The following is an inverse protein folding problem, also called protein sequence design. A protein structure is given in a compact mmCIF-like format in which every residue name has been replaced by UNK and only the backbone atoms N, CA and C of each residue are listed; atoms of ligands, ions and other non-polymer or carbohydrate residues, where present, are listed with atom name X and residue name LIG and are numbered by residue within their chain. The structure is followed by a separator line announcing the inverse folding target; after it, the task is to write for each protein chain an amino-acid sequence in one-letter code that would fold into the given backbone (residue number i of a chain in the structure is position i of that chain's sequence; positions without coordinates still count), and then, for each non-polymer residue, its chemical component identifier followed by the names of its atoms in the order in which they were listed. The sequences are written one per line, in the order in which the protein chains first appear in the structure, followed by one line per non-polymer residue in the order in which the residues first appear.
data_IF_078967262333
#
_entry.id   IF_078967262333
#
_cell.length_a   1.000
_cell.length_b   1.000
_cell.length_c   1.000
_cell.angle_alpha   90.00
_cell.angle_beta   90.00
_cell.angle_gamma   90.00
#
_symmetry.space_group_name_H-M   'P 1'
#
loop_
_entity.id
_entity.type
_entity.pdbx_description
1 polymer ?
#
# COMPACT_ATOMS: atom_id res chain seq x y z
N UNK A 1 -13.51 -8.85 8.73
CA UNK A 1 -13.13 -10.20 7.94
C UNK A 1 -11.21 -9.50 7.65
N UNK A 2 -10.27 -9.79 7.54
CA UNK A 2 -9.00 -9.07 7.08
C UNK A 2 -9.25 -9.48 5.64
N UNK A 3 -8.99 -8.10 4.54
CA UNK A 3 -8.65 -7.64 3.71
C UNK A 3 -7.64 -7.12 3.06
N UNK A 4 -7.68 -7.23 2.13
CA UNK A 4 -6.62 -5.92 1.00
C UNK A 4 -7.39 -4.88 0.88
N UNK A 5 -7.05 -3.62 0.92
CA UNK A 5 -7.82 -2.37 0.36
C UNK A 5 -6.67 -1.80 -0.72
N UNK A 6 -7.58 -1.18 -1.76
CA UNK A 6 -7.20 -0.80 -2.84
C UNK A 6 -7.80 0.70 -2.92
N UNK A 7 -6.89 1.88 -2.43
CA UNK A 7 -7.32 3.10 -2.86
C UNK A 7 -7.03 3.16 -4.98
N UNK A 8 -8.40 3.22 -6.06
CA UNK A 8 -8.34 3.60 -6.67
C UNK A 8 -8.83 4.38 -7.20
N UNK A 9 -8.24 5.53 -8.12
CA UNK A 9 -8.62 6.70 -8.84
C UNK A 9 -8.81 6.57 -10.77
N UNK A 10 -8.22 5.54 -11.44
CA UNK A 10 -7.91 5.35 -12.21
C UNK A 10 -6.90 6.38 -12.87
N UNK A 11 -5.99 6.59 -11.92
CA UNK A 11 -4.84 7.13 -12.66
C UNK A 11 -3.96 5.80 -12.97
N UNK A 12 -2.44 6.37 -13.95
CA UNK A 12 -1.54 5.57 -13.70
C UNK A 12 -1.03 4.63 -12.34
N UNK A 13 -0.79 5.63 -11.61
CA UNK A 13 -0.41 5.08 -10.47
C UNK A 13 -1.51 4.08 -9.69
N UNK A 14 -2.25 4.27 -9.70
CA UNK A 14 -3.64 3.73 -9.23
C UNK A 14 -3.71 2.31 -9.82
N UNK A 15 -3.19 2.08 -11.46
CA UNK A 15 -3.48 0.80 -11.87
C UNK A 15 -2.21 0.13 -11.40
N UNK A 16 -0.92 1.00 -11.77
CA UNK A 16 0.55 -0.16 -10.82
C UNK A 16 -0.03 -0.67 -9.27
N UNK A 17 -0.69 0.46 -8.55
CA UNK A 17 -0.76 -0.31 -7.21
C UNK A 17 -1.74 -1.20 -7.41
N UNK A 18 -2.92 -1.35 -8.69
CA UNK A 18 -3.78 -2.69 -8.72
C UNK A 18 -3.11 -3.61 -8.40
N UNK A 19 -1.97 -3.75 -9.96
CA UNK A 19 -0.92 -5.20 -9.91
C UNK A 19 -0.67 -5.62 -8.63
N UNK A 20 0.07 -4.64 -8.09
CA UNK A 20 0.83 -4.74 -6.39
C UNK A 20 -0.64 -5.29 -5.44
N UNK A 21 -1.94 -4.51 -5.04
CA UNK A 21 -2.77 -5.31 -4.31
C UNK A 21 -3.29 -6.39 -4.47
N UNK A 22 -3.39 -7.04 -6.11
CA UNK A 22 -3.85 -8.12 -6.73
C UNK A 22 -2.80 -9.26 -6.00
N UNK A 23 -1.49 -9.30 -6.49
CA UNK A 23 0.09 -9.89 -5.85
C UNK A 23 -0.30 -10.30 -3.94
N UNK A 24 -0.55 -9.17 -3.20
CA UNK A 24 -0.76 -9.48 -2.21
C UNK A 24 -1.76 -10.23 -1.93
N UNK A 25 -3.46 -9.93 -2.50
CA UNK A 25 -4.69 -10.54 -2.33
C UNK A 25 -4.36 -12.14 -2.44
N UNK A 26 -3.47 -12.45 -3.43
CA UNK A 26 -2.95 -13.95 -4.11
C UNK A 26 -2.30 -14.62 -3.39
N UNK A 27 -1.08 -13.75 -2.73
CA UNK A 27 0.14 -14.37 -1.36
C UNK A 27 -0.65 -14.62 -0.01
N UNK A 28 -1.67 -13.78 -0.08
CA UNK A 28 -2.10 -13.59 1.63
C UNK A 28 -3.43 -14.76 1.68
N UNK A 29 -4.36 -14.93 0.06
CA UNK A 29 -5.54 -15.49 0.33
C UNK A 29 -6.57 -14.59 0.78
N UNK A 30 -6.73 -13.59 0.47
CA UNK A 30 -7.32 -12.22 1.18
C UNK A 30 -8.04 -11.94 -0.32
N UNK A 31 -9.71 -11.48 -0.09
CA UNK A 31 -10.50 -10.58 -0.80
C UNK A 31 -9.30 -9.27 -0.90
N UNK A 32 -9.68 -8.33 -1.86
CA UNK A 32 -9.59 -7.15 -2.13
C UNK A 32 -10.78 -6.41 -2.41
N UNK A 33 -11.13 -5.22 -1.69
CA UNK A 33 -11.86 -3.90 -2.23
C UNK A 33 -11.38 -3.09 -2.75
N UNK A 34 -11.51 -2.84 -3.82
CA UNK A 34 -11.05 -1.73 -4.08
C UNK A 34 -12.41 -0.35 -4.07
N UNK A 35 -11.21 0.65 -3.49
CA UNK A 35 -11.93 1.56 -2.90
C UNK A 35 -11.47 3.14 -3.93
N UNK A 36 -12.48 3.34 -4.13
CA UNK A 36 -13.01 4.99 -4.73
C UNK A 36 -13.80 5.93 -4.25
N UNK A 37 -13.64 7.28 -4.23
CA UNK A 37 -14.01 8.21 -3.02
C UNK A 37 -14.27 9.87 -4.07
N UNK A 38 -15.07 10.26 -4.13
CA UNK A 38 -15.64 11.54 -5.03
C UNK A 38 -16.09 12.55 -4.08
N UNK A 39 -16.26 13.97 -4.46
CA UNK A 39 -16.35 14.47 -3.13
C UNK A 39 -17.10 15.82 -4.43
N UNK A 40 -18.14 16.76 -3.82
CA UNK A 40 -18.37 17.96 -4.56
C UNK A 40 -17.23 19.45 -4.37
N UNK A 41 -16.89 19.46 -4.77
CA UNK A 41 -15.67 20.41 -4.50
C UNK A 41 -16.18 22.20 -4.32
N UNK A 42 -17.39 22.22 -4.67
CA UNK A 42 -17.76 23.69 -4.21
C UNK A 42 -19.09 23.79 -3.97
N UNK A 43 -19.55 24.64 -2.93
CA UNK A 43 -20.89 24.85 -2.57
C UNK A 43 -21.54 23.92 -2.53
N UNK A 44 -22.87 24.56 -2.94
CA UNK A 44 -24.25 23.67 -3.00
C UNK A 44 -24.36 23.56 -4.40
N UNK A 45 -24.48 21.92 -4.96
CA UNK A 45 -24.91 21.53 -5.90
C UNK A 45 -26.39 21.21 -6.46
N UNK A 46 -26.79 21.40 -7.46
CA UNK A 46 -28.08 21.08 -7.87
C UNK A 46 -27.97 19.74 -7.66
N UNK A 47 -28.66 18.50 -7.55
CA UNK A 47 -29.02 17.02 -7.51
C UNK A 47 -28.53 16.21 -8.96
N UNK A 48 -28.79 17.16 -9.75
CA UNK A 48 -28.44 16.63 -11.14
C UNK A 48 -27.05 16.52 -11.56
N UNK A 49 -26.26 17.61 -10.88
CA UNK A 49 -24.97 17.64 -10.94
C UNK A 49 -24.31 16.44 -10.07
N UNK A 50 -24.47 16.67 -8.82
CA UNK A 50 -24.14 15.54 -7.79
C UNK A 50 -24.07 14.08 -8.86
N UNK A 51 -25.59 13.66 -8.92
CA UNK A 51 -26.08 12.39 -9.96
C UNK A 51 -24.86 12.47 -11.08
N UNK A 52 -24.65 13.50 -11.42
CA UNK A 52 -23.94 13.11 -12.39
C UNK A 52 -21.99 12.73 -12.16
N UNK A 53 -21.87 13.48 -11.57
CA UNK A 53 -20.31 12.76 -10.94
C UNK A 53 -20.39 11.44 -9.74
N UNK A 54 -21.39 11.22 -9.29
CA UNK A 54 -21.11 10.17 -8.84
C UNK A 54 -21.57 9.00 -9.73
N UNK A 55 -22.48 9.06 -10.70
CA UNK A 55 -22.13 7.92 -11.75
C UNK A 55 -20.24 7.89 -12.67
N UNK A 56 -20.14 8.83 -12.88
CA UNK A 56 -18.49 9.34 -12.91
C UNK A 56 -17.57 8.55 -12.28
N UNK A 57 -17.79 8.73 -11.01
CA UNK A 57 -17.26 7.59 -9.86
C UNK A 57 -17.46 6.15 -10.00
N UNK A 58 -18.59 5.55 -10.02
CA UNK A 58 -19.27 4.65 -9.86
C UNK A 58 -18.65 3.57 -11.28
N UNK A 59 -17.89 4.89 -12.35
CA UNK A 59 -17.70 4.19 -13.66
C UNK A 59 -16.17 3.86 -13.22
N UNK A 60 -15.53 5.26 -12.59
CA UNK A 60 -14.14 4.85 -12.30
C UNK A 60 -13.97 3.50 -11.69
N UNK A 61 -14.65 3.10 -10.27
CA UNK A 61 -14.26 1.68 -9.57
C UNK A 61 -15.01 0.58 -10.18
N UNK A 62 -16.01 0.44 -11.36
CA UNK A 62 -16.64 -0.18 -11.83
C UNK A 62 -15.09 -0.72 -12.48
N UNK A 63 -14.28 0.25 -13.61
CA UNK A 63 -13.39 0.21 -14.20
C UNK A 63 -12.19 -0.55 -13.20
N UNK A 64 -11.88 -0.30 -12.47
CA UNK A 64 -10.90 -0.98 -11.19
C UNK A 64 -11.03 -2.23 -10.72
N UNK A 65 -12.36 -2.25 -10.55
CA UNK A 65 -12.72 -3.86 -10.22
C UNK A 65 -12.72 -4.65 -11.37
N UNK A 66 -13.01 -4.56 -12.75
CA UNK A 66 -13.95 -4.99 -13.53
C UNK A 66 -12.20 -5.58 -13.98
N UNK A 67 -11.15 -4.64 -14.37
CA UNK A 67 -9.73 -4.74 -14.56
C UNK A 67 -9.26 -6.11 -13.32
N UNK A 68 -9.09 -5.82 -11.88
CA UNK A 68 -9.04 -6.77 -10.98
C UNK A 68 -9.44 -8.40 -11.46
N UNK A 69 -10.79 -8.54 -11.84
CA UNK A 69 -11.26 -9.63 -11.92
C UNK A 69 -11.15 -10.34 -12.99
N UNK A 70 -10.50 -9.41 -14.15
CA UNK A 70 -10.02 -10.39 -15.24
C UNK A 70 -8.81 -10.52 -15.33
N UNK A 71 -7.64 -9.68 -14.04
CA UNK A 71 -6.12 -10.27 -14.03
C UNK A 71 -6.33 -11.55 -13.12
N UNK A 72 -6.77 -11.67 -12.04
CA UNK A 72 -7.00 -12.72 -10.91
C UNK A 72 -8.53 -13.03 -10.88
N UNK A 73 -8.55 -14.51 -10.94
CA UNK A 73 -9.95 -15.18 -11.17
C UNK A 73 -9.80 -15.82 -9.36
N UNK A 74 -8.56 -15.64 -8.80
CA UNK A 74 -8.56 -16.55 -7.30
C UNK A 74 -8.97 -15.34 -6.19
N UNK A 75 -9.17 -14.22 -6.13
CA UNK A 75 -8.90 -12.97 -5.71
C UNK A 75 -10.59 -12.83 -5.36
N UNK A 76 -11.47 -13.20 -4.44
CA UNK A 76 -12.52 -12.51 -4.14
C UNK A 76 -12.28 -10.81 -4.03
N UNK A 77 -13.22 -9.64 -5.17
CA UNK A 77 -13.20 -8.69 -5.71
C UNK A 77 -14.46 -7.87 -4.96
N UNK A 78 -14.40 -7.32 -3.87
CA UNK A 78 -15.33 -6.08 -3.45
C UNK A 78 -15.07 -5.02 -3.68
N UNK A 79 -16.30 -3.81 -3.56
CA UNK A 79 -15.88 -2.18 -4.27
C UNK A 79 -16.43 -1.49 -2.84
N UNK A 80 -15.55 -0.33 -2.77
CA UNK A 80 -16.04 0.70 -1.99
C UNK A 80 -16.12 2.26 -2.37
N UNK A 81 -17.77 2.50 -2.90
CA UNK A 81 -17.71 4.07 -3.12
C UNK A 81 -18.39 4.58 -2.23
N UNK A 82 -17.63 5.73 -2.24
CA UNK A 82 -17.54 6.84 -0.44
C UNK A 82 -17.86 7.83 -1.11
N UNK A 83 -18.89 9.17 -0.69
CA UNK A 83 -18.71 10.15 -0.90
C UNK A 83 -18.12 11.03 0.29
N UNK A 84 -16.97 11.87 -0.20
CA UNK A 84 -16.10 12.22 0.96
C UNK A 84 -14.37 12.52 0.42
N UNK A 85 -13.79 12.65 1.44
CA UNK A 85 -12.56 12.68 1.36
C UNK A 85 -11.80 11.29 1.16
N UNK A 86 -11.21 10.91 0.15
CA UNK A 86 -9.99 9.34 -0.26
C UNK A 86 -9.20 9.09 1.10
N UNK A 87 -8.62 10.24 1.69
CA UNK A 87 -7.38 9.85 2.65
C UNK A 87 -8.19 9.61 3.84
N UNK A 88 -9.42 9.97 4.26
CA UNK A 88 -9.99 9.80 5.53
C UNK A 88 -10.85 8.05 5.59
N UNK A 89 -11.14 8.36 4.39
CA UNK A 89 -12.36 6.57 4.25
C UNK A 89 -11.17 5.85 4.21
N UNK A 90 -9.92 5.81 3.29
CA UNK A 90 -8.73 4.78 3.70
C UNK A 90 -8.42 4.58 4.56
N UNK A 91 -8.31 5.30 5.68
CA UNK A 91 -8.15 5.35 7.00
C UNK A 91 -8.98 4.73 7.75
N UNK A 92 -10.49 4.94 7.68
CA UNK A 92 -11.17 4.18 8.31
C UNK A 92 -10.98 2.59 8.00
N UNK A 93 -11.22 2.20 6.41
CA UNK A 93 -10.46 0.93 6.10
C UNK A 93 -9.99 0.02 6.23
N UNK A 94 -8.69 0.73 6.53
CA UNK A 94 -7.78 0.26 7.13
C UNK A 94 -7.73 -0.43 8.78
N UNK A 95 -8.55 -0.06 9.80
CA UNK A 95 -8.90 -0.48 10.86
C UNK A 95 -9.11 -2.16 10.68
N UNK A 96 -10.11 -2.69 9.64
CA UNK A 96 -10.20 -4.35 9.45
C UNK A 96 -9.19 -4.58 8.38
N UNK A 97 -8.59 -4.01 7.39
CA UNK A 97 -7.62 -4.27 6.55
C UNK A 97 -6.21 -4.91 6.87
N UNK A 98 -5.90 -5.98 5.96
CA UNK A 98 -4.79 -6.33 6.54
C UNK A 98 -3.37 -5.58 5.91
N UNK A 99 -3.99 -4.90 5.26
CA UNK A 99 -3.13 -3.78 4.26
C UNK A 99 -3.75 -2.67 3.06
N UNK A 100 -3.39 -1.57 3.24
CA UNK A 100 -3.77 -0.76 2.43
C UNK A 100 -2.69 -0.28 1.17
N UNK A 101 -3.17 -0.36 -0.22
CA UNK A 101 -1.99 -0.31 -1.35
C UNK A 101 -2.96 0.84 -1.85
N UNK A 102 -1.99 2.32 -2.00
CA UNK A 102 -2.25 3.04 -2.61
C UNK A 102 -1.08 3.39 -3.86
N UNK A 103 -1.46 3.60 -4.93
CA UNK A 103 -0.32 4.93 -5.90
C UNK A 103 0.63 6.24 -5.11
N UNK A 104 1.69 6.71 -5.25
CA UNK A 104 2.52 7.08 -5.20
C UNK A 104 1.86 8.61 -5.72
N UNK A 105 1.21 9.17 -6.48
CA UNK A 105 0.41 10.53 -7.05
C UNK A 105 -1.39 9.36 -6.95
N UNK A 106 -2.00 10.88 -7.69
CA UNK A 106 -3.55 10.54 -8.44
C UNK A 106 -3.67 11.34 -9.48
N UNK A 107 -4.48 11.75 -10.15
CA UNK A 107 -5.29 12.58 -11.11
C UNK A 107 -5.07 13.53 -11.05
N UNK A 108 -5.06 14.13 -9.67
CA UNK A 108 -5.11 15.76 -9.27
C UNK A 108 -3.75 16.37 -8.78
N UNK A 109 -2.79 15.24 -8.66
CA UNK A 109 -1.00 15.50 -8.27
C UNK A 109 -0.90 16.84 -9.13
N UNK A 110 -0.15 17.79 -8.49
CA UNK A 110 0.63 18.87 -8.43
C UNK A 110 1.53 18.33 -9.43
N UNK A 111 1.95 19.40 -10.46
CA UNK A 111 2.91 19.13 -11.71
C UNK A 111 4.55 19.08 -10.55
N UNK A 112 5.78 18.29 -10.72
CA UNK A 112 6.40 18.72 -9.74
C UNK A 112 6.09 17.75 -8.39
N UNK A 113 5.30 17.57 -7.79
CA UNK A 113 4.94 16.78 -6.66
C UNK A 113 5.42 14.92 -6.61
N UNK A 114 6.57 15.00 -6.20
CA UNK A 114 7.24 13.51 -6.06
C UNK A 114 5.45 12.20 -5.63
N UNK A 115 5.10 13.25 -4.22
CA UNK A 115 3.59 11.97 -3.39
C UNK A 115 2.94 12.40 -3.38
N UNK A 116 2.08 12.11 -3.66
CA UNK A 116 0.58 12.75 -3.63
C UNK A 116 0.17 12.84 -2.13
N UNK A 117 -0.77 13.92 -1.72
CA UNK A 117 -1.41 14.45 -0.28
C UNK A 117 -2.11 12.89 0.27
N UNK A 118 -2.98 12.11 -0.67
CA UNK A 118 -3.63 11.01 0.05
C UNK A 118 -2.56 10.02 0.49
N UNK A 119 -1.59 9.88 -0.19
CA UNK A 119 -0.98 8.47 0.00
C UNK A 119 0.40 9.28 0.94
N UNK A 120 0.41 10.13 1.30
CA UNK A 120 1.13 10.91 2.31
C UNK A 120 0.08 10.68 3.94
N UNK A 121 -1.11 10.57 3.37
CA UNK A 121 -2.16 10.83 4.78
C UNK A 121 -2.49 9.25 5.47
N UNK A 122 -2.46 8.48 4.59
CA UNK A 122 -2.66 7.26 4.73
C UNK A 122 -1.72 6.78 5.59
N UNK A 123 -0.56 7.12 4.97
CA UNK A 123 0.78 6.54 5.20
C UNK A 123 1.20 6.75 6.96
N UNK A 124 0.47 8.02 7.07
CA UNK A 124 1.03 8.48 8.50
C UNK A 124 -0.23 8.32 9.17
N UNK A 125 -1.40 7.95 8.96
CA UNK A 125 -2.87 7.47 10.00
C UNK A 125 -3.29 6.25 9.83
N UNK A 126 -2.99 5.89 8.94
CA UNK A 126 -3.84 4.02 9.26
C UNK A 126 -2.96 3.16 10.22
N UNK A 127 -4.39 2.11 10.10
CA UNK A 127 -4.34 1.14 11.48
C UNK A 127 -3.34 0.02 11.16
N UNK A 128 -3.36 -0.28 9.54
CA UNK A 128 -2.79 -1.11 9.32
C UNK A 128 -1.40 -1.25 8.45
N UNK A 129 0.01 -1.86 7.83
CA UNK A 129 0.59 -2.06 7.08
C UNK A 129 0.28 -0.92 5.98
N UNK A 130 1.01 0.11 5.37
CA UNK A 130 0.45 0.54 3.99
C UNK A 130 1.35 0.94 3.34
N UNK A 131 1.48 0.24 1.92
CA UNK A 131 1.91 -0.06 0.48
C UNK A 131 2.17 1.34 -0.29
N UNK A 132 2.74 1.85 -0.73
CA UNK A 132 2.77 3.34 -1.44
C UNK A 132 3.47 2.64 -2.92
N UNK A 133 2.72 3.05 -3.90
CA UNK A 133 3.20 1.71 -5.08
C UNK A 133 3.67 2.45 -5.92
N UNK A 134 4.87 2.91 -6.55
CA UNK A 134 5.88 4.23 -7.31
C UNK A 134 6.80 3.14 -8.07
N UNK A 135 6.78 3.61 -9.14
CA UNK A 135 7.43 3.02 -10.27
C UNK A 135 7.11 4.15 -11.44
N UNK A 136 8.60 4.14 -12.67
CA UNK A 136 8.63 4.54 -13.64
C UNK A 136 7.29 4.49 -14.77
N UNK A 137 6.17 3.59 -14.47
CA UNK A 137 5.18 3.16 -15.25
C UNK A 137 4.97 1.85 -15.56
N UNK A 138 3.76 1.22 -16.13
CA UNK A 138 3.25 0.09 -16.01
C UNK A 138 4.21 -0.69 -16.87
N UNK A 139 5.79 -0.89 -16.33
CA UNK A 139 6.59 -1.96 -16.53
C UNK A 139 6.26 -3.34 -16.25
N UNK A 140 6.63 -4.38 -16.88
CA UNK A 140 6.63 -5.52 -16.45
C UNK A 140 7.31 -5.63 -15.50
N UNK A 141 7.30 -6.46 -14.36
CA UNK A 141 8.27 -6.38 -13.29
C UNK A 141 9.54 -7.39 -13.46
N UNK A 142 10.41 -6.54 -13.05
CA UNK A 142 11.72 -6.85 -13.50
C UNK A 142 11.87 -8.55 -13.43
N UNK A 143 12.71 -9.12 -14.09
CA UNK A 143 13.32 -10.83 -14.34
C UNK A 143 13.52 -11.32 -13.28
N UNK A 144 14.28 -10.02 -12.36
CA UNK A 144 14.81 -10.67 -11.25
C UNK A 144 14.55 -9.66 -9.81
N UNK A 145 13.49 -9.86 -9.38
CA UNK A 145 13.42 -8.64 -8.38
C UNK A 145 14.29 -8.75 -6.98
N UNK A 146 14.89 -7.61 -6.88
CA UNK A 146 16.35 -7.46 -5.73
C UNK A 146 15.53 -7.82 -3.79
N UNK A 147 15.99 -7.59 -3.43
CA UNK A 147 15.58 -8.20 -1.54
C UNK A 147 14.58 -7.11 -1.22
N UNK A 148 14.14 -7.33 -0.08
CA UNK A 148 13.31 -6.65 0.81
C UNK A 148 13.91 -5.84 1.52
N UNK A 149 14.42 -4.45 1.65
CA UNK A 149 15.04 -4.18 2.76
C UNK A 149 14.45 -3.15 3.96
N UNK A 150 14.65 -3.44 5.30
CA UNK A 150 14.33 -2.52 6.05
C UNK A 150 15.23 -1.49 5.96
N UNK A 151 14.53 -0.37 6.28
CA UNK A 151 15.04 1.15 6.23
C UNK A 151 15.81 1.91 7.79
N UNK A 152 15.19 0.99 8.53
CA UNK A 152 15.19 1.65 9.80
C UNK A 152 16.53 0.51 10.65
N UNK A 153 16.95 1.79 10.98
CA UNK A 153 18.71 1.66 12.06
C UNK A 153 18.22 0.96 12.67
N UNK A 154 17.04 0.48 13.62
CA UNK A 154 16.78 0.15 14.73
C UNK A 154 15.35 -0.65 14.47
N UNK A 155 15.03 -1.37 13.70
CA UNK A 155 13.64 -1.42 13.09
C UNK A 155 12.81 -2.34 14.62
N UNK A 156 11.38 -2.10 14.79
CA UNK A 156 10.75 -2.57 15.87
C UNK A 156 10.14 -4.34 15.27
N UNK A 157 9.88 -4.90 16.49
CA UNK A 157 9.56 -6.39 15.90
C UNK A 157 8.43 -5.94 14.98
N UNK A 158 7.03 -5.36 14.48
CA UNK A 158 6.63 -5.60 13.67
C UNK A 158 6.99 -4.96 12.06
N UNK A 159 8.10 -4.01 12.22
CA UNK A 159 8.60 -3.80 10.81
C UNK A 159 9.19 -4.99 10.50
N UNK A 160 9.90 -6.17 11.22
CA UNK A 160 10.68 -7.17 10.95
C UNK A 160 9.63 -8.00 10.63
N UNK A 161 8.89 -8.52 11.77
CA UNK A 161 7.94 -9.30 11.41
C UNK A 161 7.16 -8.87 9.15
N UNK A 162 7.14 -7.91 9.28
CA UNK A 162 6.12 -7.63 8.30
C UNK A 162 7.14 -7.87 7.12
N UNK A 163 8.58 -7.38 7.04
CA UNK A 163 9.29 -7.48 5.84
C UNK A 163 10.16 -9.27 5.92
N UNK A 164 10.08 -9.88 6.65
CA UNK A 164 10.24 -11.02 6.80
C UNK A 164 9.00 -12.02 6.43
N UNK A 165 7.67 -11.38 6.90
CA UNK A 165 6.33 -12.13 5.92
C UNK A 165 6.47 -11.95 4.25
N UNK A 166 7.08 -10.87 3.99
CA UNK A 166 6.97 -10.30 2.68
C UNK A 166 7.87 -10.85 1.64
N UNK A 167 9.17 -11.39 2.23
CA UNK A 167 10.35 -12.07 1.88
C UNK A 167 10.33 -13.53 2.04
N UNK A 168 9.52 -13.91 2.73
CA UNK A 168 8.94 -15.29 2.68
C UNK A 168 7.99 -15.49 1.62
N UNK A 169 6.96 -14.82 1.65
CA UNK A 169 5.85 -15.24 1.05
C UNK A 169 6.44 -15.19 -0.45
N UNK A 170 7.04 -13.95 -0.85
CA UNK A 170 7.85 -13.82 -2.48
C UNK A 170 9.25 -14.41 -2.82
N UNK A 171 10.29 -15.42 -1.64
CA UNK A 171 10.86 -15.97 -1.81
C UNK A 171 12.40 -15.12 -2.05
N UNK A 172 12.05 -14.00 -1.58
CA UNK A 172 13.25 -13.08 -1.65
C UNK A 172 13.75 -12.78 -0.56
N UNK A 173 15.37 -12.31 -0.89
CA UNK A 173 16.16 -11.63 0.63
C UNK A 173 15.82 -11.10 1.08
N UNK A 174 15.94 -10.95 2.37
CA UNK A 174 15.57 -10.01 3.66
C UNK A 174 16.84 -9.16 3.74
N UNK A 175 16.88 -7.67 3.66
CA UNK A 175 18.27 -6.99 3.74
C UNK A 175 17.90 -6.29 4.86
N UNK A 176 18.30 -6.33 6.28
CA UNK A 176 18.63 -5.78 7.62
C UNK A 176 19.69 -5.64 8.69
N UNK A 177 19.66 -4.55 8.97
CA UNK A 177 20.54 -4.27 10.10
C UNK A 177 20.22 -5.16 11.33
N UNK A 178 19.64 -5.78 11.51
CA UNK A 178 18.80 -6.28 12.98
C UNK A 178 19.19 -7.47 12.84
N UNK A 179 19.76 -7.83 14.22
CA UNK A 179 20.01 -9.59 14.64
C UNK A 179 18.68 -10.51 14.17
N UNK A 180 18.94 -11.80 13.82
CA UNK A 180 17.81 -12.48 12.93
C UNK A 180 16.86 -13.25 14.03
N UNK A 181 17.40 -13.44 15.66
CA UNK A 181 16.61 -14.07 16.23
C UNK A 181 15.53 -13.41 16.50
N UNK A 182 14.79 -12.36 16.41
CA UNK A 182 13.53 -12.11 16.58
C UNK A 182 12.38 -12.42 15.49
N UNK A 183 12.80 -12.94 14.59
CA UNK A 183 11.79 -13.12 13.35
C UNK A 183 12.45 -14.55 13.09
N UNK A 184 13.58 -14.80 12.98
CA UNK A 184 13.78 -16.39 12.13
C UNK A 184 13.19 -17.23 12.50
N UNK A 185 12.76 -17.26 13.73
CA UNK A 185 11.68 -18.68 14.45
C UNK A 185 10.72 -18.88 13.49
N UNK A 186 9.74 -17.70 13.24
CA UNK A 186 8.86 -17.28 12.55
C UNK A 186 8.87 -17.55 10.96
N UNK A 187 9.70 -17.44 9.86
CA UNK A 187 10.37 -17.29 9.08
C UNK A 187 11.61 -18.04 9.09
N UNK A 188 11.92 -19.42 9.06
CA UNK A 188 12.84 -20.13 9.10
C UNK A 188 13.86 -20.22 7.40
N UNK A 189 12.62 -20.02 6.57
CA UNK A 189 13.31 -19.77 5.61
C UNK A 189 13.96 -18.54 4.44
N UNK A 190 13.72 -17.95 5.09
CA UNK A 190 14.28 -16.73 4.89
C UNK A 190 15.70 -16.34 5.24
N UNK A 191 16.25 -15.96 3.58
CA UNK A 191 17.54 -15.53 3.33
C UNK A 191 17.89 -13.97 4.23
N UNK A 192 18.52 -13.70 5.44
CA UNK A 192 19.13 -12.80 5.73
C UNK A 192 20.38 -11.93 5.21
N UNK A 193 20.53 -10.65 4.88
CA UNK A 193 21.69 -10.08 4.46
C UNK A 193 22.08 -8.86 5.66
N UNK A 194 23.08 -8.78 6.34
CA UNK A 194 23.61 -7.42 6.56
C UNK A 194 23.90 -6.39 6.01
N UNK A 195 24.03 -6.69 4.89
CA UNK A 195 24.77 -5.79 4.03
C UNK A 195 23.63 -4.57 2.79
N UNK A 196 24.45 -3.82 2.24
CA UNK A 196 23.83 -3.08 1.52
C UNK A 196 23.52 -3.59 0.14
N UNK A 197 22.28 -3.41 -0.01
CA UNK A 197 21.68 -3.90 -1.72
C UNK A 197 22.17 -3.20 -2.23
N UNK A 198 23.19 -4.31 -3.01
CA UNK A 198 23.45 -3.91 -4.56
C UNK A 198 22.57 -3.54 -5.33
N UNK A 199 21.42 -4.13 -5.50
CA UNK A 199 20.29 -4.18 -6.05
C UNK A 199 19.28 -3.23 -5.91
N UNK A 200 18.16 -2.97 -7.14
CA UNK A 200 16.88 -2.07 -6.90
C UNK A 200 16.33 -3.46 -5.68
N UNK A 201 15.77 -2.64 -4.55
CA UNK A 201 15.05 -3.69 -3.61
C UNK A 201 13.99 -3.68 -4.48
N UNK A 202 13.05 -4.91 -4.27
CA UNK A 202 11.71 -4.74 -4.85
C UNK A 202 10.58 -4.19 -3.73
N UNK A 203 10.74 -3.81 -2.56
CA UNK A 203 10.18 -3.26 -1.42
C UNK A 203 11.02 -2.53 -0.83
N UNK A 204 10.25 -1.72 -0.18
CA UNK A 204 11.20 -1.18 1.16
C UNK A 204 10.24 -0.82 2.37
N UNK A 205 10.76 -1.82 3.64
CA UNK A 205 10.16 -1.36 4.73
C UNK A 205 10.76 -0.47 6.04
N UNK A 206 9.68 0.39 6.06
CA UNK A 206 9.61 1.35 7.24
C UNK A 206 8.73 1.53 8.29
N UNK A 207 9.29 1.98 9.63
CA UNK A 207 8.17 1.20 10.39
C UNK A 207 8.20 3.56 10.59
N UNK A 208 6.61 3.53 10.90
CA UNK A 208 6.10 4.69 11.52
C UNK A 208 6.11 4.64 13.40
N UNK A 209 7.48 5.37 13.12
CA UNK A 209 8.00 5.87 14.75
C UNK A 209 7.22 6.98 14.87
N UNK A 210 7.19 7.57 16.19
CA UNK A 210 6.40 8.91 16.51
C UNK A 210 7.22 10.23 15.63
N UNK A 211 6.00 10.74 15.35
CA UNK A 211 7.18 12.69 15.16
C UNK A 211 8.60 12.58 14.48
N UNK A 212 9.44 12.35 14.69
CA UNK A 212 10.61 12.14 14.34
C UNK A 212 10.76 11.28 13.19
N UNK A 213 10.30 10.43 12.72
CA UNK A 213 9.92 9.63 11.52
C UNK A 213 9.53 10.06 10.03
N UNK A 214 9.03 10.95 10.43
CA UNK A 214 7.76 11.61 9.45
C UNK A 214 8.78 12.01 8.38
N UNK A 215 9.96 12.54 8.64
CA UNK A 215 11.04 13.43 7.65
C UNK A 215 11.70 12.02 6.75
N UNK A 216 11.65 10.89 7.44
CA UNK A 216 12.51 9.50 6.79
C UNK A 216 11.46 9.21 5.39
N UNK A 217 10.11 9.00 6.30
CA UNK A 217 9.17 8.88 5.32
C UNK A 217 9.00 9.04 4.47
N UNK A 218 8.70 10.62 4.38
CA UNK A 218 8.47 11.57 3.67
C UNK A 218 9.48 11.67 2.23
N UNK A 219 10.99 11.57 2.70
CA UNK A 219 11.99 11.37 1.96
C UNK A 219 12.18 10.08 1.24
N UNK A 220 11.91 8.77 1.97
CA UNK A 220 11.46 7.36 1.37
C UNK A 220 10.61 7.42 0.36
N UNK A 221 9.44 7.99 0.57
CA UNK A 221 7.86 8.54 -0.14
C UNK A 221 8.52 9.24 -1.52
N UNK A 222 9.56 10.37 -1.50
CA UNK A 222 9.67 10.94 -2.25
C UNK A 222 10.49 10.38 -3.14
N UNK A 223 11.99 9.41 -2.74
CA UNK A 223 12.85 9.23 -3.29
C UNK A 223 13.09 7.92 -3.37
N UNK A 224 12.47 7.10 -3.45
CA UNK A 224 12.84 5.77 -3.43
C UNK A 224 12.58 4.88 -4.60
N UNK A 225 13.34 4.02 -5.33
CA UNK A 225 13.40 3.55 -6.44
C UNK A 225 12.31 2.52 -6.55
N UNK A 226 11.62 1.97 -5.88
CA UNK A 226 10.68 1.02 -5.77
C UNK A 226 9.26 1.36 -4.66
N UNK A 227 8.44 0.66 -4.57
CA UNK A 227 7.21 0.45 -3.65
C UNK A 227 8.18 0.50 -2.09
N UNK A 228 6.99 1.26 -1.20
CA UNK A 228 7.57 1.57 0.37
C UNK A 228 6.36 1.44 0.85
N UNK A 229 6.34 0.24 1.78
CA UNK A 229 5.58 -0.34 2.85
C UNK A 229 6.11 0.50 4.25
N UNK A 230 4.84 1.34 4.89
CA UNK A 230 5.28 2.04 5.99
C UNK A 230 4.37 1.13 7.21
N UNK A 231 5.32 0.59 8.18
CA UNK A 231 4.37 -0.27 9.44
C UNK A 231 3.86 0.33 10.43
N UNK A 232 3.12 0.67 10.94
CA UNK A 232 2.50 0.91 12.58
C UNK A 232 3.49 0.22 13.34
N UNK A 233 3.78 1.02 14.28
CA UNK A 233 4.81 -0.04 15.92
C UNK A 233 3.91 -0.53 16.19
N UNK A 234 2.41 -0.28 16.16
CA UNK A 234 1.90 -1.50 17.56
C UNK A 234 1.02 -2.12 16.35
N UNK A 235 1.27 -3.59 16.96
CA UNK A 235 0.29 -4.50 15.98
C UNK A 235 -1.00 -4.48 16.77
N UNK A 236 -1.97 -4.45 15.59
CA UNK A 236 -2.86 -4.24 15.98
C UNK A 236 -3.46 -5.32 17.64
N UNK A 237 -3.89 -4.86 18.24
CA UNK A 237 -4.77 -6.03 19.26
C UNK A 237 -5.59 -7.06 18.38
N UNK A 238 -5.10 -8.25 18.47
CA UNK A 238 -5.97 -9.06 18.11
C UNK A 238 -7.54 -8.93 18.21
N UNK A 239 -8.45 -9.98 17.77
CA UNK A 239 -9.64 -9.80 18.27
C UNK A 239 -10.04 -10.31 19.26
N UNK A 240 -11.09 -9.30 20.17
CA UNK A 240 -11.62 -9.79 21.61
C UNK A 240 -12.25 -10.37 20.96
N UNK A 241 -11.96 -11.98 21.35
CA UNK A 241 -12.97 -12.87 22.60
C UNK A 241 -14.01 -12.41 22.35
#
# INVERSE_FOLDING_TARGET
MNHIVLGYDGSDFSVQALDWALDEAELRRLPLTVAHAWQWPYGEADEETKNHLRKAADHVLWHGADCARATSSVVGIETDLYEGPAAQRLVELSSGAAIVVVGSRGLHGLPGALVGSVARYVAAHAECPVIVVRGPGPLPAPAHPGPIVVADKEPTASVLEFAAGEADMRRLALVTTAEPQTWQESHPNVVSRVQEARETPALIVAGRKRADHLGMIASLLQHAPCPVAVVGTSMGKGPRG
#
